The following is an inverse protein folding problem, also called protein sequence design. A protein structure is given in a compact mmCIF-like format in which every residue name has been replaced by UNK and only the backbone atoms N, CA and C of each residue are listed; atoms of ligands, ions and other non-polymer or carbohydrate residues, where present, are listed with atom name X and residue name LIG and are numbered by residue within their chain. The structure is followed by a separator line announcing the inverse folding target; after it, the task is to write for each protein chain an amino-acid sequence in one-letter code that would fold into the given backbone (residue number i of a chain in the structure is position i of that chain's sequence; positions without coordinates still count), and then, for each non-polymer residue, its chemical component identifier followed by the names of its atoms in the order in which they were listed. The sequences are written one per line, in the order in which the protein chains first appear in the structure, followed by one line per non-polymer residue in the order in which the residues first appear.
data_IF_205832866776
#
_entry.id   IF_205832866776
#
_cell.length_a   1.000
_cell.length_b   1.000
_cell.length_c   1.000
_cell.angle_alpha   90.00
_cell.angle_beta   90.00
_cell.angle_gamma   90.00
#
_symmetry.space_group_name_H-M   'P 1'
#
loop_
_entity.id
_entity.type
_entity.pdbx_description
1 polymer ?
#
# COMPACT_ATOMS: atom_id res chain seq x y z
N UNK A 1 17.18 -8.95 -6.95
CA UNK A 1 16.48 -9.22 -5.48
C UNK A 1 15.19 -8.22 -6.11
N UNK A 2 14.16 -7.86 -6.40
CA UNK A 2 13.05 -7.33 -6.23
C UNK A 2 11.51 -8.21 -6.11
N UNK A 3 11.60 -7.99 -4.45
CA UNK A 3 10.70 -8.73 -3.76
C UNK A 3 9.68 -7.65 -2.81
N UNK A 4 10.16 -6.43 -3.61
CA UNK A 4 9.06 -4.90 -2.78
C UNK A 4 7.64 -5.53 -3.27
N UNK A 5 6.84 -5.83 -4.22
CA UNK A 5 5.56 -5.64 -4.75
C UNK A 5 5.05 -7.37 -4.58
N UNK A 6 5.64 -8.37 -4.06
CA UNK A 6 5.13 -9.69 -4.11
C UNK A 6 4.32 -10.11 -2.93
N UNK A 7 4.04 -8.90 -1.80
CA UNK A 7 2.90 -8.37 -0.70
C UNK A 7 2.37 -7.59 -0.56
N UNK A 8 2.55 -6.56 -1.35
CA UNK A 8 1.63 -5.53 -1.47
C UNK A 8 0.27 -5.76 -2.47
N UNK A 9 -0.64 -5.58 -1.13
CA UNK A 9 -2.04 -5.80 -1.93
C UNK A 9 -2.33 -4.80 -3.55
N UNK A 10 -2.96 -5.30 -4.46
CA UNK A 10 -3.26 -4.81 -5.59
C UNK A 10 -3.92 -3.23 -5.14
N UNK A 11 -4.66 -3.59 -4.54
CA UNK A 11 -5.80 -2.49 -3.53
C UNK A 11 -4.57 -0.74 -3.63
N UNK A 12 -3.47 -1.35 -2.90
CA UNK A 12 -2.84 -0.10 -1.97
C UNK A 12 -2.06 0.46 -3.35
N UNK A 13 -1.72 -0.37 -4.35
CA UNK A 13 -0.81 0.03 -5.42
C UNK A 13 -1.87 0.95 -6.73
N UNK A 14 -3.26 0.49 -6.68
CA UNK A 14 -4.49 1.70 -7.02
C UNK A 14 -4.16 2.90 -6.53
N UNK A 15 -4.18 2.85 -5.28
CA UNK A 15 -4.14 4.45 -4.19
C UNK A 15 -2.65 5.36 -4.97
N UNK A 16 -1.67 4.45 -5.50
CA UNK A 16 -0.46 5.28 -5.98
C UNK A 16 -0.68 6.73 -6.50
N UNK A 17 -1.74 6.58 -7.59
CA UNK A 17 -1.47 7.83 -8.38
C UNK A 17 -2.58 9.00 -7.51
N UNK A 18 -3.14 9.03 -6.27
CA UNK A 18 -3.69 9.67 -5.50
C UNK A 18 -2.47 10.21 -4.35
N UNK A 19 -1.75 9.47 -3.93
CA UNK A 19 -0.40 9.83 -3.72
C UNK A 19 0.32 10.58 -4.23
N UNK A 20 0.46 10.72 -5.52
CA UNK A 20 1.31 11.22 -6.40
C UNK A 20 0.64 12.73 -6.38
N UNK A 21 -0.53 12.64 -6.27
CA UNK A 21 -1.50 13.93 -6.85
C UNK A 21 -1.17 14.79 -5.55
N UNK A 22 -1.65 13.77 -4.40
CA UNK A 22 -1.13 14.98 -2.84
C UNK A 22 0.49 15.26 -2.56
N UNK A 23 1.39 14.39 -3.10
CA UNK A 23 2.15 14.77 -2.77
C UNK A 23 2.86 16.55 -3.76
N UNK A 24 2.38 16.25 -5.10
CA UNK A 24 2.20 17.36 -5.47
C UNK A 24 1.71 18.92 -5.35
N UNK A 25 0.73 18.56 -4.27
CA UNK A 25 0.38 19.78 -4.22
C UNK A 25 0.79 20.18 -2.44
N UNK A 26 1.97 19.62 -1.80
CA UNK A 26 2.59 19.53 -0.71
C UNK A 26 3.62 20.73 -0.76
N UNK A 27 3.78 21.52 -0.10
CA UNK A 27 4.60 22.56 -0.09
C UNK A 27 6.19 21.90 0.93
N UNK A 28 6.79 20.91 0.47
CA UNK A 28 7.99 20.36 1.54
C UNK A 28 8.74 19.15 0.74
N UNK A 29 9.46 18.15 0.99
CA UNK A 29 10.17 17.05 0.55
C UNK A 29 9.35 15.91 1.12
N UNK A 30 9.70 15.11 -0.17
CA UNK A 30 9.13 13.25 0.43
C UNK A 30 9.11 13.10 1.85
N UNK A 31 10.20 13.15 2.09
CA UNK A 31 10.37 12.65 3.65
C UNK A 31 9.44 13.33 5.29
N UNK A 32 9.33 14.56 4.66
CA UNK A 32 8.05 15.32 5.27
C UNK A 32 6.77 14.93 5.27
N UNK A 33 6.59 14.95 3.52
CA UNK A 33 4.87 14.46 3.50
C UNK A 33 5.03 13.19 4.31
N UNK A 34 5.59 12.41 4.01
CA UNK A 34 5.72 10.96 4.56
C UNK A 34 5.70 10.88 6.26
N UNK A 35 6.76 11.65 6.46
CA UNK A 35 6.08 12.04 8.38
C UNK A 35 5.09 12.06 8.63
N UNK A 36 4.50 13.61 7.97
CA UNK A 36 3.06 14.16 8.50
C UNK A 36 2.50 12.92 8.18
N UNK A 37 2.18 12.38 7.20
CA UNK A 37 0.96 11.48 6.60
C UNK A 37 0.93 10.15 7.52
N UNK A 38 2.30 9.65 7.55
CA UNK A 38 2.29 8.57 8.44
C UNK A 38 2.71 8.12 9.41
N UNK A 39 3.36 9.05 10.11
CA UNK A 39 3.83 8.97 11.47
C UNK A 39 2.67 9.82 12.91
N UNK A 40 2.08 9.11 13.64
CA UNK A 40 1.28 9.22 14.26
C UNK A 40 0.29 10.44 13.77
N UNK A 41 -0.33 10.78 12.87
CA UNK A 41 -0.95 12.13 12.06
C UNK A 41 -2.25 12.16 13.18
N UNK A 42 -2.54 13.28 12.99
CA UNK A 42 -3.22 13.86 13.59
C UNK A 42 -4.61 14.04 12.95
N UNK A 43 -5.77 14.09 13.44
CA UNK A 43 -6.88 14.75 12.73
C UNK A 43 -7.10 16.01 12.68
N UNK A 44 -7.10 16.71 11.36
CA UNK A 44 -7.04 18.06 11.00
C UNK A 44 -8.19 17.56 9.92
N UNK A 45 -7.94 19.02 9.04
CA UNK A 45 -8.87 19.57 7.74
C UNK A 45 -8.88 18.46 6.18
N UNK A 46 -7.76 17.82 6.32
CA UNK A 46 -7.43 17.02 5.49
C UNK A 46 -7.45 15.53 5.64
N UNK A 47 -7.68 15.11 7.02
CA UNK A 47 -7.73 13.97 7.43
C UNK A 47 -8.57 12.62 6.44
N UNK A 48 -9.62 13.01 5.80
CA UNK A 48 -10.54 12.24 5.10
C UNK A 48 -10.14 12.11 3.83
N UNK A 49 -8.99 13.36 3.18
CA UNK A 49 -8.21 13.03 1.86
C UNK A 49 -7.58 11.93 2.64
N UNK A 50 -6.37 11.99 3.99
CA UNK A 50 -5.37 11.48 3.92
C UNK A 50 -5.85 9.45 3.96
N UNK A 51 -7.03 9.43 4.78
CA UNK A 51 -7.22 7.71 5.10
C UNK A 51 -7.58 7.05 3.77
N UNK A 52 -7.24 7.63 2.05
CA UNK A 52 -7.32 7.49 1.36
C UNK A 52 -5.79 7.13 0.81
N UNK A 53 -5.16 7.36 1.04
CA UNK A 53 -3.53 7.39 0.82
C UNK A 53 -3.29 5.71 0.88
N UNK A 54 -2.30 5.16 -0.28
CA UNK A 54 -1.84 3.90 0.33
C UNK A 54 -1.12 3.79 1.94
N UNK A 55 -1.47 2.45 2.26
CA UNK A 55 -1.01 1.90 3.78
C UNK A 55 -1.95 2.50 4.51
N UNK A 56 -2.67 3.93 4.67
CA UNK A 56 -3.26 4.72 5.78
C UNK A 56 -4.50 3.52 6.61
N UNK A 57 -5.39 3.37 5.54
CA UNK A 57 -6.41 2.18 5.62
C UNK A 57 -6.14 1.06 4.55
N UNK A 58 -5.29 -0.16 5.00
CA UNK A 58 -5.40 -0.75 4.16
C UNK A 58 -6.64 -1.45 4.25
N UNK A 59 -6.89 -2.18 2.85
CA UNK A 59 -7.98 -3.17 2.85
C UNK A 59 -7.60 -4.27 3.34
N UNK A 60 -8.80 -4.68 4.39
CA UNK A 60 -8.62 -6.29 4.59
C UNK A 60 -8.51 -7.08 3.58
N UNK A 61 -7.21 -8.34 3.25
CA UNK A 61 -6.90 -8.78 2.18
C UNK A 61 -7.99 -9.65 1.81
N UNK A 62 -7.57 -9.33 -0.05
CA UNK A 62 -8.04 -10.20 -0.94
C UNK A 62 -7.22 -11.24 -0.66
N UNK A 63 -6.00 -12.28 -0.34
CA UNK A 63 -5.47 -13.14 -0.40
C UNK A 63 -5.46 -14.08 -1.18
N UNK A 64 -5.00 -14.10 -2.37
CA UNK A 64 -5.10 -15.03 -3.53
C UNK A 64 -3.83 -15.83 -2.75
N UNK A 65 -4.36 -17.03 -2.74
CA UNK A 65 -3.70 -18.33 -2.08
C UNK A 65 -3.21 -18.96 -3.51
N UNK A 66 -2.14 -19.31 -4.18
CA UNK A 66 -1.96 -20.13 -4.78
C UNK A 66 -1.52 -21.40 -4.12
N UNK A 67 -2.86 -21.90 -4.20
CA UNK A 67 -2.24 -23.69 -4.28
C UNK A 67 -1.22 -24.15 -5.07
N UNK A 68 0.38 -24.70 -4.80
CA UNK A 68 0.83 -25.15 -6.21
C UNK A 68 0.28 -26.16 -5.52
N UNK A 69 -0.40 -27.56 -7.27
CA UNK A 69 -0.61 -28.67 -7.23
C UNK A 69 0.23 -30.06 -6.47
N UNK A 70 0.00 -30.58 -5.47
CA UNK A 70 0.75 -31.82 -5.15
C UNK A 70 1.34 -32.22 -6.04
N UNK A 71 2.28 -32.61 -6.45
CA UNK A 71 3.73 -33.49 -7.12
C UNK A 71 3.34 -35.08 -6.40
N UNK A 72 2.31 -35.70 -6.95
CA UNK A 72 2.57 -36.71 -6.41
C UNK A 72 3.41 -37.72 -7.39
N UNK A 73 4.93 -38.05 -7.04
CA UNK A 73 5.59 -38.95 -7.44
C UNK A 73 5.40 -40.31 -7.13
N UNK A 74 4.92 -40.89 -8.29
CA UNK A 74 4.86 -42.34 -8.27
C UNK A 74 6.45 -43.47 -8.52
N UNK A 75 6.50 -43.82 -7.46
CA UNK A 75 7.91 -44.92 -7.89
C UNK A 75 7.44 -45.69 -8.65
N UNK A 76 7.72 -46.30 -9.36
CA UNK A 76 7.95 -47.72 -10.34
C UNK A 76 8.78 -48.64 -10.10
#
# INVERSE_FOLDING_TARGET
MMYVLATTNAGEVLKVPMFVEHYMEYHGNLSEFVMEHYDNHKKDADWDADQKLPFINPPIVLTVHAQLPELIFSHS
#
